data_IF_106298972144
#
_entry.id   IF_106298972144
#
_cell.length_a   1.000
_cell.length_b   1.000
_cell.length_c   1.000
_cell.angle_alpha   90.00
_cell.angle_beta   90.00
_cell.angle_gamma   90.00
#
_symmetry.space_group_name_H-M   'P 1'
#
loop_
_entity.id
_entity.type
_entity.pdbx_description
1 polymer ?
#
# COMPACT_ATOMS: atom_id res chain seq x y z
N UNK A 1 -11.25 1.23 -10.10
CA UNK A 1 -10.02 0.51 -10.16
C UNK A 1 -8.95 0.55 -10.74
N UNK A 2 -7.73 1.27 -10.37
CA UNK A 2 -6.49 1.35 -10.72
C UNK A 2 -5.39 0.82 -10.54
N UNK A 3 -4.14 0.14 -11.37
CA UNK A 3 -3.32 -0.42 -11.17
C UNK A 3 -1.81 0.22 -11.29
N UNK A 4 -1.14 0.72 -10.77
CA UNK A 4 0.23 1.22 -10.54
C UNK A 4 1.09 0.13 -10.55
N UNK A 5 2.47 0.21 -11.17
CA UNK A 5 3.24 -1.02 -11.20
C UNK A 5 4.45 -0.97 -11.41
N UNK A 6 5.69 -1.12 -10.66
CA UNK A 6 7.10 -0.52 -10.98
C UNK A 6 7.28 -1.72 -11.76
N UNK A 7 8.38 -1.81 -12.72
CA UNK A 7 9.30 -2.17 -13.68
C UNK A 7 10.69 -2.10 -13.38
N UNK A 8 11.59 -2.77 -13.44
CA UNK A 8 12.85 -3.05 -13.27
C UNK A 8 13.25 -3.86 -14.54
N UNK A 9 13.93 -2.99 -15.67
CA UNK A 9 13.43 -3.32 -17.19
C UNK A 9 12.34 -3.60 -17.49
N UNK A 10 12.03 -5.18 -17.60
CA UNK A 10 10.30 -5.81 -18.15
C UNK A 10 10.24 -6.77 -17.17
N UNK A 11 10.77 -6.50 -16.11
CA UNK A 11 9.87 -7.28 -14.99
C UNK A 11 9.11 -6.31 -13.88
N UNK A 12 8.30 -7.12 -13.40
CA UNK A 12 7.70 -6.37 -12.26
C UNK A 12 8.00 -6.57 -10.98
N UNK A 13 8.62 -5.53 -10.81
CA UNK A 13 9.09 -5.46 -9.08
C UNK A 13 7.96 -5.29 -8.11
N UNK A 14 7.23 -4.37 -8.14
CA UNK A 14 6.51 -3.96 -6.96
C UNK A 14 5.12 -3.44 -8.05
N UNK A 15 3.50 -3.70 -7.39
CA UNK A 15 2.43 -2.99 -7.52
C UNK A 15 1.73 -2.72 -6.19
N UNK A 16 0.66 -1.84 -6.83
CA UNK A 16 -0.44 -1.34 -5.94
C UNK A 16 -1.56 -1.04 -6.59
N UNK A 17 -2.87 -1.52 -5.94
CA UNK A 17 -3.99 -0.93 -6.75
C UNK A 17 -4.89 0.27 -5.97
N UNK A 18 -5.22 1.39 -6.56
CA UNK A 18 -5.88 1.82 -5.74
C UNK A 18 -7.35 1.66 -5.73
N UNK A 19 -8.52 1.90 -5.25
CA UNK A 19 -9.80 1.43 -5.52
C UNK A 19 -10.39 3.12 -4.60
N UNK A 20 -10.88 3.80 -5.56
CA UNK A 20 -11.70 5.07 -5.10
C UNK A 20 -13.13 5.07 -4.61
N UNK A 21 -12.70 4.94 -3.13
CA UNK A 21 -14.16 4.98 -2.76
C UNK A 21 -15.28 6.41 -2.82
N UNK A 22 -14.83 7.61 -2.61
CA UNK A 22 -15.30 8.92 -3.27
C UNK A 22 -14.20 10.06 -3.75
N UNK A 23 -14.40 10.84 -3.72
CA UNK A 23 -13.61 12.35 -4.14
C UNK A 23 -12.50 12.46 -3.61
N UNK A 24 -12.41 12.03 -2.64
CA UNK A 24 -11.27 11.90 -1.68
C UNK A 24 -10.80 11.02 -1.46
N UNK A 25 -11.23 9.89 -1.13
CA UNK A 25 -10.53 8.62 -0.54
C UNK A 25 -10.43 7.43 -1.32
N UNK A 26 -9.21 7.06 -1.26
CA UNK A 26 -9.12 5.87 -1.72
C UNK A 26 -8.26 4.61 -0.77
N UNK A 27 -8.93 3.26 -0.77
CA UNK A 27 -8.49 2.16 -0.53
C UNK A 27 -7.49 1.40 -1.08
N UNK A 28 -5.90 1.44 -0.72
CA UNK A 28 -5.17 0.41 -1.18
C UNK A 28 -5.06 -0.88 -1.19
N UNK A 29 -4.64 -1.60 -1.71
CA UNK A 29 -4.67 -3.15 -1.87
C UNK A 29 -4.15 -3.16 -2.66
N UNK A 30 -3.64 -4.93 -2.89
CA UNK A 30 -3.13 -5.82 -3.53
C UNK A 30 -1.14 -5.29 -3.52
N UNK A 31 -1.08 -4.50 -2.49
CA UNK A 31 0.40 -3.50 -2.51
C UNK A 31 1.69 -4.35 -2.30
N UNK A 32 2.29 -5.09 -3.07
CA UNK A 32 3.58 -6.08 -2.99
C UNK A 32 4.72 -5.83 -3.84
N UNK A 33 5.67 -6.22 -2.60
CA UNK A 33 7.32 -6.22 -3.98
C UNK A 33 7.65 -7.47 -3.83
N UNK A 34 8.04 -8.08 -5.11
CA UNK A 34 8.65 -9.37 -5.26
C UNK A 34 9.88 -9.56 -4.48
N UNK A 35 9.88 -11.09 -3.85
CA UNK A 35 10.72 -11.32 -2.56
C UNK A 35 12.07 -10.78 -2.96
N UNK A 36 12.65 -11.67 -4.17
CA UNK A 36 13.73 -10.78 -4.53
C UNK A 36 14.03 -9.39 -4.32
N UNK A 37 13.35 -8.42 -4.36
CA UNK A 37 13.08 -6.96 -4.08
C UNK A 37 13.43 -6.65 -3.01
N UNK A 38 12.50 -7.60 -2.08
CA UNK A 38 12.24 -6.67 -0.42
C UNK A 38 13.35 -6.09 -0.06
N UNK A 39 13.33 -5.24 1.12
CA UNK A 39 14.49 -4.61 1.56
C UNK A 39 15.43 -3.81 1.34
N UNK A 40 15.11 -3.56 -0.15
CA UNK A 40 15.88 -2.82 -0.73
C UNK A 40 15.42 -1.06 -1.16
N UNK A 41 13.98 -0.94 -0.48
CA UNK A 41 13.18 0.71 0.12
C UNK A 41 12.51 0.76 -1.21
N UNK A 42 12.41 -0.35 -1.88
CA UNK A 42 11.34 -0.36 -3.62
C UNK A 42 10.59 -0.10 -3.00
N UNK A 43 9.19 -0.80 -2.15
CA UNK A 43 7.94 -0.81 -1.79
C UNK A 43 7.54 0.91 -0.71
N UNK A 44 8.76 1.04 0.05
CA UNK A 44 8.94 2.07 0.61
C UNK A 44 8.71 4.11 -0.24
N UNK A 45 9.42 3.97 -0.95
CA UNK A 45 9.97 4.66 -2.25
C UNK A 45 8.44 4.80 -2.76
N UNK A 46 8.07 3.29 -3.37
CA UNK A 46 7.35 3.30 -4.56
C UNK A 46 5.72 4.09 -3.59
N UNK A 47 5.61 3.42 -2.63
CA UNK A 47 4.35 3.96 -2.20
C UNK A 47 4.34 5.53 -1.42
N UNK A 48 5.23 5.93 -0.96
CA UNK A 48 5.82 7.08 -0.52
C UNK A 48 5.17 8.39 -1.68
N UNK A 49 6.09 7.60 -2.92
CA UNK A 49 6.14 8.84 -4.49
C UNK A 49 3.99 8.55 -4.88
N UNK A 50 3.33 7.21 -4.32
CA UNK A 50 2.05 7.64 -4.91
C UNK A 50 1.00 8.30 -3.82
N UNK A 51 1.62 8.38 -2.38
CA UNK A 51 0.74 9.75 -1.48
C UNK A 51 1.71 10.73 -1.86
N UNK A 52 2.80 11.20 -2.57
CA UNK A 52 3.30 12.55 -2.69
C UNK A 52 2.28 12.67 -4.21
N UNK A 53 2.17 11.92 -5.43
CA UNK A 53 1.06 12.28 -6.28
C UNK A 53 -0.92 12.76 -5.72
N UNK A 54 -1.14 12.06 -5.15
CA UNK A 54 -2.40 12.47 -4.36
C UNK A 54 -2.54 12.86 -2.72
N UNK A 55 -1.74 13.99 -2.95
CA UNK A 55 -1.81 14.82 -1.56
C UNK A 55 -2.28 15.30 -1.04
N UNK A 56 -3.82 15.72 -1.30
CA UNK A 56 -5.12 16.13 -0.89
C UNK A 56 -6.25 14.96 -0.81
N UNK A 57 -5.54 14.03 -0.85
CA UNK A 57 -6.69 12.20 -0.82
C UNK A 57 -6.13 11.69 0.42
N UNK A 58 -7.18 11.02 0.96
CA UNK A 58 -7.41 9.74 2.20
C UNK A 58 -7.12 8.80 1.66
N UNK A 59 -6.10 7.79 2.34
CA UNK A 59 -5.31 6.55 1.84
C UNK A 59 -5.97 5.59 3.30
N UNK A 60 -6.73 4.66 2.60
CA UNK A 60 -6.98 3.59 4.22
C UNK A 60 -6.78 2.45 3.87
N UNK A 61 -6.21 1.65 4.28
CA UNK A 61 -5.55 0.15 3.82
C UNK A 61 -5.66 -1.01 4.99
N UNK A 62 -6.30 -2.31 4.83
CA UNK A 62 -6.41 -3.35 5.48
C UNK A 62 -4.97 -4.20 5.55
N UNK A 63 -4.21 -4.51 7.18
CA UNK A 63 -2.96 -4.86 7.46
C UNK A 63 -3.50 -6.52 8.05
N UNK A 64 -2.83 -7.11 8.21
CA UNK A 64 -3.03 -8.25 9.31
C UNK A 64 -2.43 -7.71 10.60
N UNK A 65 -2.68 -7.87 11.82
CA UNK A 65 -1.95 -6.66 12.83
C UNK A 65 -0.84 -8.14 13.41
N UNK A 66 -0.29 -8.46 12.79
CA UNK A 66 0.54 -9.71 13.42
C UNK A 66 2.13 -9.50 12.07
N UNK A 67 1.77 -8.55 11.15
CA UNK A 67 2.57 -7.76 9.91
C UNK A 67 3.35 -6.51 10.46
N UNK A 68 4.35 -6.95 11.74
CA UNK A 68 5.08 -5.62 12.36
C UNK A 68 5.80 -4.84 11.42
N UNK A 69 6.60 -6.07 10.24
CA UNK A 69 7.16 -5.12 9.85
C UNK A 69 6.54 -4.19 8.46
N UNK A 70 4.99 -4.54 7.83
CA UNK A 70 4.57 -3.44 7.29
C UNK A 70 4.02 -2.59 8.06
N UNK A 71 3.67 -2.74 9.45
CA UNK A 71 2.68 -1.86 10.03
C UNK A 71 3.90 -0.81 10.17
N UNK A 72 5.05 -1.21 10.70
CA UNK A 72 6.50 -0.26 10.77
C UNK A 72 6.76 0.27 9.49
N UNK A 73 6.04 -0.32 8.27
CA UNK A 73 6.71 0.66 6.85
C UNK A 73 5.19 1.48 6.75
N UNK A 74 4.09 1.05 7.08
CA UNK A 74 3.03 2.60 7.31
C UNK A 74 3.38 3.19 8.41
N UNK A 75 3.64 2.98 9.71
CA UNK A 75 3.82 4.42 10.45
C UNK A 75 4.77 5.41 9.84
N UNK A 76 5.72 5.22 9.42
CA UNK A 76 7.54 5.80 9.03
C UNK A 76 6.55 6.26 7.90
N UNK A 77 5.26 6.38 7.06
CA UNK A 77 4.65 7.00 5.54
C UNK A 77 3.49 7.78 6.62
N UNK A 78 3.63 7.64 7.79
CA UNK A 78 2.40 8.68 8.34
C UNK A 78 0.72 8.08 8.70
N UNK A 79 0.69 6.54 8.26
CA UNK A 79 -0.43 6.21 8.66
C UNK A 79 -0.54 5.76 10.22
N UNK A 80 -1.29 6.34 10.28
CA UNK A 80 -1.91 5.63 11.62
C UNK A 80 -3.42 4.56 11.73
N UNK A 81 -3.45 3.84 12.92
CA UNK A 81 -4.25 2.77 12.94
C UNK A 81 -5.48 3.98 13.44
N UNK A 82 -6.66 3.75 12.67
CA UNK A 82 -8.18 3.69 12.73
C UNK A 82 -9.26 3.28 13.28
N UNK A 83 -8.81 2.17 12.99
CA UNK A 83 -9.68 0.94 13.52
C UNK A 83 -8.89 -0.97 13.62
N UNK A 84 -9.71 -1.21 14.44
CA UNK A 84 -9.44 -2.76 14.27
C UNK A 84 -10.97 -3.80 14.15
N UNK A 85 -10.26 -3.85 12.77
CA UNK A 85 -11.87 -5.23 12.56
C UNK A 85 -11.28 -6.81 12.35
N UNK A 86 -12.14 -7.27 13.19
CA UNK A 86 -12.38 -8.80 12.73
C UNK A 86 -12.24 -9.23 11.58
N UNK A 87 -11.63 -10.26 11.46
CA UNK A 87 -12.19 -10.91 10.08
C UNK A 87 -13.25 -10.71 9.47
N UNK A 88 -13.51 -10.46 8.85
CA UNK A 88 -14.83 -11.23 7.75
C UNK A 88 -14.62 -12.40 6.98
N UNK A 89 -14.65 -13.24 7.50
CA UNK A 89 -14.34 -14.76 6.59
C UNK A 89 -14.53 -14.34 5.18
N UNK A 90 -13.01 -14.92 4.70
CA UNK A 90 -13.05 -14.62 3.17
C UNK A 90 -14.16 -15.15 2.40
N UNK A 91 -14.92 -14.00 1.81
CA UNK A 91 -15.92 -14.58 0.54
C UNK A 91 -14.93 -14.62 -1.11
#
# INVERSE_FOLDING_TARGET
MEWLVVYDEDEVVSNICLEKVDNRTYILSNFYTAPSERNKGIGRKFLSTVLNDYTRNTFLLFVNEENKGVISLYNKLGFEICDKVLDIENQ
#
